data_IF_790310214975
#
_entry.id   IF_790310214975
#
_cell.length_a   1.000
_cell.length_b   1.000
_cell.length_c   1.000
_cell.angle_alpha   90.00
_cell.angle_beta   90.00
_cell.angle_gamma   90.00
#
_symmetry.space_group_name_H-M   'P 1'
#
loop_
_entity.id
_entity.type
_entity.pdbx_description
1 polymer ?
#
# COMPACT_ATOMS: atom_id res chain seq x y z
N UNK A 1 60.37 -4.43 5.65
CA UNK A 1 59.78 -4.94 6.80
C UNK A 1 59.83 -3.54 7.80
N UNK A 2 59.09 -3.05 8.01
CA UNK A 2 57.01 -3.27 8.52
C UNK A 2 56.87 -2.13 9.03
N UNK A 3 55.94 -1.81 8.19
CA UNK A 3 55.03 -0.89 8.86
C UNK A 3 53.94 -1.57 9.99
N UNK A 4 53.70 -1.11 10.81
CA UNK A 4 53.14 -1.22 12.03
C UNK A 4 52.60 0.26 12.48
N UNK A 5 51.91 1.04 11.96
CA UNK A 5 51.39 2.15 12.29
C UNK A 5 49.66 1.19 12.78
N UNK A 6 49.32 1.04 13.69
CA UNK A 6 48.08 0.83 14.25
C UNK A 6 46.85 1.91 13.36
N UNK A 7 46.53 1.14 12.27
CA UNK A 7 45.42 1.63 11.69
C UNK A 7 44.36 1.29 12.78
N UNK A 8 44.02 1.87 13.59
CA UNK A 8 42.89 1.86 14.30
C UNK A 8 41.77 2.73 13.66
N UNK A 9 40.98 1.57 13.21
CA UNK A 9 39.91 1.89 12.07
C UNK A 9 39.01 2.09 12.90
N UNK A 10 39.13 3.89 13.39
CA UNK A 10 37.59 4.65 13.57
C UNK A 10 36.30 3.89 12.87
N UNK A 11 35.70 3.32 13.50
CA UNK A 11 34.67 2.86 13.45
C UNK A 11 33.73 3.57 14.42
N UNK A 12 33.76 4.79 14.01
CA UNK A 12 32.62 5.38 14.92
C UNK A 12 31.49 4.92 14.65
N UNK A 13 31.07 5.05 15.83
CA UNK A 13 29.65 4.41 16.08
C UNK A 13 28.89 5.29 15.02
N UNK A 14 27.94 4.78 13.91
CA UNK A 14 27.16 5.76 13.21
C UNK A 14 26.30 6.32 14.24
N UNK A 15 25.98 7.24 14.87
CA UNK A 15 25.61 7.63 15.99
C UNK A 15 23.85 7.39 15.75
N UNK A 16 23.26 6.60 16.77
CA UNK A 16 21.91 5.83 16.38
C UNK A 16 20.89 6.54 17.07
N UNK A 17 21.56 7.36 18.16
CA UNK A 17 20.51 8.52 18.89
C UNK A 17 19.96 9.64 18.09
N UNK A 18 20.93 10.41 17.02
CA UNK A 18 20.83 11.63 15.89
C UNK A 18 19.43 11.50 15.22
N UNK A 19 18.38 11.96 15.83
CA UNK A 19 17.16 11.93 15.28
C UNK A 19 17.56 12.85 13.51
N UNK A 20 17.01 12.46 12.67
CA UNK A 20 17.58 12.68 10.96
C UNK A 20 16.80 13.51 10.61
N UNK A 21 15.79 14.41 11.45
CA UNK A 21 14.74 15.42 11.20
C UNK A 21 15.62 16.44 12.33
N UNK A 22 16.66 16.22 12.57
CA UNK A 22 17.02 17.76 13.75
C UNK A 22 17.32 19.29 13.11
N UNK A 23 17.67 18.81 11.77
CA UNK A 23 18.36 19.81 10.77
C UNK A 23 17.85 20.25 9.62
N UNK A 24 16.70 19.39 9.62
CA UNK A 24 15.48 19.36 8.09
C UNK A 24 14.55 20.25 8.31
N UNK A 25 14.93 21.37 7.20
CA UNK A 25 13.53 22.21 6.91
C UNK A 25 12.96 21.74 5.90
N UNK A 26 11.63 21.37 6.37
CA UNK A 26 10.77 21.14 5.09
C UNK A 26 9.55 22.39 4.42
N UNK A 27 9.26 22.41 3.24
CA UNK A 27 8.63 23.43 2.76
C UNK A 27 7.07 23.82 3.62
N UNK A 28 7.14 24.84 3.58
CA UNK A 28 5.60 25.21 4.32
C UNK A 28 4.43 24.28 4.10
N UNK A 29 4.05 23.96 5.14
CA UNK A 29 3.08 23.02 5.13
C UNK A 29 3.25 21.67 5.59
N UNK A 30 5.01 21.07 5.54
CA UNK A 30 5.21 20.00 5.52
C UNK A 30 5.64 19.91 6.86
N UNK A 31 5.91 18.31 7.19
CA UNK A 31 6.30 17.98 8.89
C UNK A 31 7.60 17.18 8.39
N UNK A 32 8.83 17.06 9.20
CA UNK A 32 9.77 15.91 8.91
C UNK A 32 8.91 15.05 9.92
N UNK A 33 9.58 13.67 9.12
CA UNK A 33 9.57 12.42 10.38
C UNK A 33 10.57 11.67 10.06
N UNK A 34 11.20 10.89 10.71
CA UNK A 34 12.07 9.91 10.50
C UNK A 34 11.62 8.72 10.41
N UNK A 35 12.27 7.94 9.17
CA UNK A 35 12.18 6.34 8.78
C UNK A 35 13.17 5.75 9.16
N UNK A 36 13.30 5.38 10.52
CA UNK A 36 14.47 4.35 11.00
C UNK A 36 15.65 5.78 11.24
N UNK A 37 17.02 5.32 12.12
CA UNK A 37 18.09 6.49 12.05
C UNK A 37 18.63 7.14 10.87
N UNK A 38 18.59 7.21 9.59
CA UNK A 38 19.22 7.28 8.29
C UNK A 38 18.28 8.23 7.25
N UNK A 39 17.03 8.37 7.99
CA UNK A 39 16.05 8.89 6.98
C UNK A 39 15.06 9.77 7.20
N UNK A 40 15.32 11.05 6.96
CA UNK A 40 14.53 12.10 7.50
C UNK A 40 13.23 12.25 5.98
N UNK A 41 11.83 12.01 6.10
CA UNK A 41 10.99 12.39 5.25
C UNK A 41 10.19 13.63 5.92
N UNK A 42 10.02 14.89 4.39
CA UNK A 42 8.59 15.73 5.18
C UNK A 42 7.17 15.21 3.70
N UNK A 43 6.98 14.91 5.23
CA UNK A 43 5.80 14.49 4.59
C UNK A 43 4.25 15.72 4.94
N UNK A 44 3.17 15.81 4.05
CA UNK A 44 2.24 16.74 4.53
C UNK A 44 1.80 16.82 5.86
N UNK A 45 0.97 17.62 6.31
CA UNK A 45 0.53 17.53 7.43
C UNK A 45 -0.94 16.90 7.33
N UNK A 46 -1.36 17.12 6.25
CA UNK A 46 -2.58 16.59 6.19
C UNK A 46 -2.09 14.94 5.71
N UNK A 47 -1.36 14.38 5.64
CA UNK A 47 -1.23 13.04 5.31
C UNK A 47 -0.93 12.10 6.43
N UNK A 48 -0.06 13.16 7.36
CA UNK A 48 0.15 12.21 8.49
C UNK A 48 -1.35 12.22 9.20
N UNK A 49 -2.34 13.25 9.45
CA UNK A 49 -3.31 13.25 9.95
C UNK A 49 -4.32 12.34 9.21
N UNK A 50 -4.13 12.02 7.91
CA UNK A 50 -4.97 10.57 7.55
C UNK A 50 -4.65 9.26 8.29
N UNK A 51 -3.16 9.30 8.38
CA UNK A 51 -2.33 7.81 9.43
C UNK A 51 -2.84 7.16 10.58
N UNK A 52 -3.11 9.08 11.38
CA UNK A 52 -3.55 8.45 12.74
C UNK A 52 -4.58 8.75 12.72
N UNK A 53 -5.31 9.26 11.99
CA UNK A 53 -7.05 9.56 11.47
C UNK A 53 -7.12 8.97 10.57
N UNK A 54 -6.95 6.93 10.66
CA UNK A 54 -7.87 5.78 10.33
C UNK A 54 -8.77 6.41 11.24
N UNK A 55 -9.73 7.24 11.46
CA UNK A 55 -11.04 6.77 12.47
C UNK A 55 -11.34 5.17 12.36
N UNK A 56 -10.65 4.58 12.94
CA UNK A 56 -11.26 3.09 13.01
C UNK A 56 -12.39 3.72 13.89
N UNK A 57 -13.69 3.81 13.34
CA UNK A 57 -14.99 4.42 14.04
C UNK A 57 -15.24 3.29 14.89
N UNK A 58 -14.84 3.58 16.27
CA UNK A 58 -14.62 2.46 17.26
C UNK A 58 -15.45 2.99 18.39
N UNK A 59 -16.17 3.75 18.07
CA UNK A 59 -17.73 4.32 18.95
C UNK A 59 -18.49 3.87 18.12
N UNK A 60 -19.37 2.51 18.56
CA UNK A 60 -19.51 2.07 19.97
C UNK A 60 -19.96 0.46 19.52
N UNK A 61 -18.40 -0.11 19.49
CA UNK A 61 -18.85 -1.73 20.03
C UNK A 61 -17.58 -2.82 20.21
N UNK A 62 -16.44 -1.85 20.37
CA UNK A 62 -14.98 -2.26 20.93
C UNK A 62 -14.88 -2.90 21.98
N UNK A 63 -15.79 -3.40 22.73
CA UNK A 63 -16.04 -3.52 24.29
C UNK A 63 -16.11 -5.26 23.85
N UNK A 64 -16.81 -5.61 22.64
CA UNK A 64 -17.36 -7.14 23.05
C UNK A 64 -16.32 -8.34 22.00
N UNK A 65 -15.82 -7.77 20.97
CA UNK A 65 -15.23 -8.41 19.95
C UNK A 65 -14.03 -8.68 20.11
N UNK A 66 -14.04 -10.01 19.71
CA UNK A 66 -12.54 -10.61 20.42
C UNK A 66 -10.84 -10.27 19.43
N UNK A 67 -10.00 -10.12 20.70
CA UNK A 67 -8.83 -9.79 19.36
C UNK A 67 -7.78 -10.74 19.29
N UNK A 68 -7.86 -10.41 17.42
CA UNK A 68 -7.06 -11.81 17.30
C UNK A 68 -5.43 -11.20 17.85
N UNK A 69 -4.68 -12.66 18.18
CA UNK A 69 -3.82 -13.63 18.27
C UNK A 69 -2.48 -13.04 17.07
N UNK A 70 -1.83 -12.59 17.38
CA UNK A 70 -0.45 -12.19 16.20
C UNK A 70 -0.34 -13.17 15.36
N UNK A 71 -0.24 -14.57 15.92
CA UNK A 71 0.83 -15.38 15.63
C UNK A 71 -0.34 -16.09 14.38
N UNK A 72 -1.16 -15.95 13.93
CA UNK A 72 -2.04 -17.06 12.71
C UNK A 72 -2.18 -16.27 11.46
N UNK A 73 -0.96 -16.36 10.66
CA UNK A 73 -1.77 -15.34 9.64
C UNK A 73 -1.38 -16.75 8.77
N UNK A 74 -3.26 -17.54 8.16
CA UNK A 74 -3.65 -17.83 7.36
C UNK A 74 -4.46 -17.22 6.13
N UNK A 75 -4.20 -16.80 5.39
CA UNK A 75 -5.06 -15.93 4.53
C UNK A 75 -6.62 -16.11 4.10
N UNK A 76 -7.65 -15.87 3.85
CA UNK A 76 -8.92 -16.44 3.43
C UNK A 76 -9.33 -15.40 2.55
N UNK A 77 -10.25 -15.96 1.88
CA UNK A 77 -11.11 -15.13 1.49
C UNK A 77 -12.36 -14.58 1.91
N UNK A 78 -13.08 -13.87 2.15
CA UNK A 78 -14.54 -13.64 2.81
C UNK A 78 -15.73 -13.45 1.50
N UNK A 79 -16.72 -14.15 2.17
CA UNK A 79 -18.01 -13.84 1.41
C UNK A 79 -18.20 -12.24 0.41
N UNK A 80 -17.53 -11.49 1.08
CA UNK A 80 -17.60 -10.24 0.60
C UNK A 80 -16.40 -9.46 -0.69
N UNK A 81 -16.13 -10.92 -0.64
CA UNK A 81 -14.87 -10.37 -2.19
C UNK A 81 -13.60 -10.15 -1.94
N UNK A 82 -13.81 -10.20 -0.16
CA UNK A 82 -12.49 -9.31 0.48
C UNK A 82 -11.24 -10.10 1.02
N UNK A 83 -10.18 -9.95 1.33
CA UNK A 83 -8.93 -10.70 1.83
C UNK A 83 -8.56 -10.60 2.99
N UNK A 84 -8.92 -11.59 4.35
CA UNK A 84 -8.58 -11.11 5.24
C UNK A 84 -7.22 -12.31 5.79
N UNK A 85 -6.25 -11.43 6.47
CA UNK A 85 -5.28 -11.72 7.22
C UNK A 85 -5.31 -13.39 7.50
N UNK A 86 -6.65 -13.66 8.16
CA UNK A 86 -6.79 -14.75 9.03
C UNK A 86 -8.28 -15.02 9.16
N UNK A 87 -8.71 -15.99 9.41
CA UNK A 87 -10.27 -16.49 9.71
C UNK A 87 -11.03 -15.47 10.80
N UNK A 88 -9.73 -15.45 11.78
CA UNK A 88 -10.11 -14.45 12.98
C UNK A 88 -10.73 -12.95 12.87
N UNK A 89 -9.38 -12.65 12.12
CA UNK A 89 -9.79 -11.19 11.22
C UNK A 89 -10.92 -10.55 10.39
N UNK A 90 -11.07 -12.06 9.76
CA UNK A 90 -12.61 -11.83 9.24
C UNK A 90 -13.71 -11.80 10.58
N UNK A 91 -13.87 -12.77 11.23
CA UNK A 91 -14.83 -12.92 12.07
C UNK A 91 -14.92 -11.53 13.61
N UNK A 92 -13.56 -11.01 13.51
CA UNK A 92 -13.32 -9.86 13.79
C UNK A 92 -14.07 -8.50 13.34
N UNK A 93 -13.52 -8.27 12.35
CA UNK A 93 -14.18 -7.22 11.53
C UNK A 93 -15.84 -7.62 11.10
N UNK A 94 -16.23 -8.99 10.81
CA UNK A 94 -17.96 -9.14 11.15
C UNK A 94 -18.22 -8.60 12.21
N UNK A 95 -17.76 -8.83 13.44
CA UNK A 95 -18.09 -8.45 14.76
C UNK A 95 -18.21 -6.96 14.63
N UNK A 96 -17.11 -6.23 14.67
CA UNK A 96 -16.99 -4.71 14.36
C UNK A 96 -18.00 -3.90 13.61
N UNK A 97 -18.38 -4.64 12.53
CA UNK A 97 -19.32 -4.25 11.44
C UNK A 97 -20.78 -4.55 11.45
N UNK A 98 -20.66 -5.49 12.53
CA UNK A 98 -22.54 -5.66 12.35
C UNK A 98 -22.85 -6.70 11.25
N UNK A 99 -22.00 -7.09 10.09
CA UNK A 99 -21.91 -7.97 8.81
C UNK A 99 -21.44 -9.24 9.02
N UNK A 100 -22.59 -10.37 8.28
CA UNK A 100 -22.26 -11.27 8.06
C UNK A 100 -21.54 -11.94 7.20
N UNK A 101 -20.08 -12.52 8.07
CA UNK A 101 -18.94 -12.27 7.00
C UNK A 101 -18.61 -13.69 7.28
N UNK A 102 -18.75 -14.87 5.88
CA UNK A 102 -17.68 -16.23 6.11
C UNK A 102 -17.02 -16.04 5.01
N UNK A 103 -16.37 -17.40 5.43
CA UNK A 103 -14.85 -17.63 4.63
C UNK A 103 -15.47 -18.55 3.26
N UNK A 104 -14.92 -17.84 2.14
CA UNK A 104 -15.46 -18.35 0.84
C UNK A 104 -14.09 -19.40 0.44
N UNK A 105 -13.20 -19.06 0.67
CA UNK A 105 -11.98 -20.26 0.35
C UNK A 105 -10.77 -19.60 1.23
N UNK A 106 -9.76 -20.92 1.58
CA UNK A 106 -8.77 -20.57 1.79
C UNK A 106 -8.05 -19.77 1.14
N UNK A 107 -6.89 -18.76 1.13
CA UNK A 107 -6.42 -18.18 0.76
C UNK A 107 -6.44 -16.56 -0.19
N UNK A 108 -6.14 -16.18 -0.91
CA UNK A 108 -6.62 -14.39 -1.51
C UNK A 108 -7.88 -14.68 -2.32
N UNK A 109 -8.74 -14.06 -2.40
CA UNK A 109 -9.53 -13.95 -3.61
C UNK A 109 -9.14 -13.45 -4.77
N UNK A 110 -9.58 -13.95 -6.14
CA UNK A 110 -10.88 -14.63 -6.41
C UNK A 110 -10.15 -16.08 -6.08
N UNK A 111 -11.57 -16.79 -5.20
CA UNK A 111 -11.77 -18.04 -4.78
C UNK A 111 -11.35 -18.61 -6.53
N UNK A 112 -10.48 -19.86 -6.55
CA UNK A 112 -10.36 -20.45 -7.98
C UNK A 112 -11.48 -21.42 -7.64
N UNK A 113 -12.80 -21.38 -8.62
CA UNK A 113 -13.75 -23.05 -8.17
C UNK A 113 -13.64 -23.97 -8.70
N UNK A 114 -12.84 -24.71 -8.10
CA UNK A 114 -12.34 -26.16 -8.61
C UNK A 114 -13.01 -26.87 -7.69
N UNK A 115 -14.07 -27.88 -8.49
CA UNK A 115 -15.01 -28.97 -8.12
C UNK A 115 -13.27 -29.91 -7.81
N UNK A 116 -13.53 -30.47 -6.07
CA UNK A 116 -13.07 -31.33 -5.82
C UNK A 116 -13.44 -32.26 -6.68
N UNK A 117 -12.64 -32.52 -7.66
CA UNK A 117 -11.98 -34.21 -8.18
C UNK A 117 -10.35 -34.14 -8.47
N UNK A 118 -10.15 -34.93 -7.03
CA UNK A 118 -8.42 -35.39 -7.23
C UNK A 118 -8.09 -36.32 -8.90
N UNK A 119 -7.02 -35.55 -9.48
CA UNK A 119 -6.18 -36.13 -10.10
C UNK A 119 -4.81 -35.71 -10.96
N UNK A 120 -3.97 -35.75 -11.07
CA UNK A 120 -2.80 -35.02 -11.57
C UNK A 120 -3.23 -33.99 -12.71
N UNK A 121 -3.34 -32.71 -12.35
CA UNK A 121 -2.47 -31.76 -13.60
C UNK A 121 -2.64 -30.14 -13.21
N UNK A 122 -1.35 -30.02 -12.96
CA UNK A 122 -0.46 -29.13 -12.90
C UNK A 122 -0.84 -27.70 -11.77
N UNK A 123 0.17 -27.22 -11.14
CA UNK A 123 1.04 -26.18 -10.52
C UNK A 123 0.47 -25.31 -11.52
N UNK A 124 -0.35 -24.38 -11.48
CA UNK A 124 -0.07 -23.19 -11.78
C UNK A 124 -1.20 -21.89 -11.04
N UNK A 125 -0.61 -21.88 -10.05
CA UNK A 125 -0.62 -20.49 -9.80
C UNK A 125 -0.05 -19.69 -10.87
N UNK A 126 -0.52 -18.83 -11.30
CA UNK A 126 -0.03 -18.28 -13.12
C UNK A 126 0.57 -17.63 -12.48
N UNK A 127 1.96 -17.65 -12.26
CA UNK A 127 2.94 -16.89 -11.45
C UNK A 127 3.24 -15.95 -12.39
N UNK A 128 3.02 -14.72 -12.14
CA UNK A 128 3.34 -13.41 -13.31
C UNK A 128 4.52 -13.58 -13.92
N UNK A 129 4.84 -13.79 -15.32
CA UNK A 129 6.37 -13.90 -15.91
C UNK A 129 6.82 -12.52 -16.38
N UNK A 130 8.09 -12.20 -16.33
CA UNK A 130 8.26 -10.83 -16.75
C UNK A 130 7.23 -10.48 -17.90
N UNK A 131 6.91 -11.13 -19.09
CA UNK A 131 6.47 -10.68 -20.00
C UNK A 131 4.40 -9.76 -19.70
N UNK A 132 4.42 -10.59 -18.59
CA UNK A 132 3.11 -9.91 -17.94
C UNK A 132 2.66 -8.62 -17.19
N UNK A 133 3.79 -8.18 -16.59
CA UNK A 133 4.76 -7.44 -15.73
C UNK A 133 5.27 -6.13 -17.09
N UNK A 134 5.70 -6.53 -18.25
CA UNK A 134 5.98 -5.71 -18.94
C UNK A 134 4.68 -5.34 -19.86
N UNK A 135 3.74 -5.92 -19.94
CA UNK A 135 2.71 -5.78 -20.48
C UNK A 135 1.98 -4.72 -20.02
N UNK A 136 1.94 -4.78 -18.12
CA UNK A 136 1.04 -4.15 -17.48
C UNK A 136 1.53 -2.85 -17.66
N UNK A 137 3.15 -2.69 -17.92
CA UNK A 137 3.81 -1.17 -17.66
C UNK A 137 3.25 -0.56 -18.91
N UNK A 138 3.58 -1.50 -20.30
CA UNK A 138 2.50 -0.83 -21.91
C UNK A 138 1.49 -0.03 -21.56
N UNK A 139 0.37 -1.05 -21.25
CA UNK A 139 -0.70 -0.21 -20.66
C UNK A 139 -1.01 0.40 -20.21
N UNK A 140 -0.06 0.70 -18.71
CA UNK A 140 -0.02 1.76 -17.98
C UNK A 140 0.52 3.16 -18.64
N UNK A 141 1.36 2.73 -19.79
CA UNK A 141 1.80 3.95 -20.46
C UNK A 141 0.97 4.12 -21.52
N UNK A 142 0.10 3.64 -22.15
CA UNK A 142 -0.85 4.01 -23.03
C UNK A 142 -2.05 4.77 -22.38
N UNK A 143 -2.69 4.19 -20.93
CA UNK A 143 -3.59 4.76 -20.59
C UNK A 143 -3.22 6.72 -19.78
N UNK A 144 -1.63 6.78 -19.32
CA UNK A 144 -1.11 7.69 -19.20
C UNK A 144 -1.53 8.94 -20.40
N UNK A 145 -0.78 8.50 -21.63
CA UNK A 145 -0.91 9.02 -23.20
C UNK A 145 -2.11 9.30 -23.16
N UNK A 146 -3.08 8.50 -23.24
CA UNK A 146 -4.70 9.05 -23.12
C UNK A 146 -5.31 10.08 -22.32
N UNK A 147 -5.32 9.78 -20.77
CA UNK A 147 -5.07 10.85 -20.00
C UNK A 147 -4.53 12.27 -20.27
N UNK A 148 -3.60 12.50 -21.15
CA UNK A 148 -2.51 13.50 -21.15
C UNK A 148 -3.59 13.96 -22.76
N UNK A 149 -4.08 13.26 -23.63
CA UNK A 149 -4.34 13.26 -24.57
C UNK A 149 -5.83 13.69 -24.71
N UNK A 150 -6.62 13.60 -24.20
CA UNK A 150 -7.52 13.82 -23.58
C UNK A 150 -7.82 14.91 -22.77
N UNK A 151 -6.83 15.35 -22.12
CA UNK A 151 -6.57 16.94 -21.28
C UNK A 151 -6.25 18.00 -22.45
N UNK A 152 -5.20 17.20 -23.37
CA UNK A 152 -5.61 18.84 -24.37
C UNK A 152 -6.70 18.38 -25.17
N UNK A 153 -7.42 17.30 -25.45
CA UNK A 153 -8.35 17.99 -26.03
C UNK A 153 -9.76 18.32 -25.30
N UNK A 154 -9.80 18.69 -24.00
CA UNK A 154 -10.48 19.19 -23.49
C UNK A 154 -10.29 21.15 -23.15
N UNK A 155 -8.95 21.32 -24.02
CA UNK A 155 -8.50 22.82 -23.70
C UNK A 155 -8.62 22.98 -25.53
N UNK A 156 -8.59 22.22 -26.22
CA UNK A 156 -8.57 22.77 -27.54
C UNK A 156 -10.01 23.25 -28.08
N UNK A 157 -11.07 22.87 -26.85
CA UNK A 157 -12.58 23.55 -27.26
C UNK A 157 -12.95 25.29 -26.58
N UNK A 158 -11.96 25.53 -26.34
CA UNK A 158 -12.14 27.15 -25.84
C UNK A 158 -11.18 27.92 -26.52
N UNK A 159 -11.13 28.15 -28.28
CA UNK A 159 -10.73 29.64 -28.61
C UNK A 159 -10.84 29.17 -30.08
N UNK A 160 -12.24 29.92 -30.24
CA UNK A 160 -13.14 30.22 -31.91
C UNK A 160 -14.31 30.16 -32.15
N UNK A 161 -14.52 31.21 -31.72
CA UNK A 161 -16.47 31.89 -32.39
C UNK A 161 -16.31 32.98 -31.49
N UNK A 162 -15.50 33.86 -31.97
CA UNK A 162 -15.97 35.17 -31.44
C UNK A 162 -15.39 36.70 -32.06
N UNK A 163 -16.61 36.67 -33.10
CA UNK A 163 -16.39 38.53 -33.84
C UNK A 163 -16.18 37.82 -34.96
N UNK A 164 -17.50 38.80 -35.64
CA UNK A 164 -17.58 39.85 -36.83
C UNK A 164 -19.02 40.63 -36.75
N UNK A 165 -19.22 41.46 -36.27
CA UNK A 165 -20.50 42.41 -36.34
C UNK A 165 -20.78 43.17 -37.49
N UNK A 166 -21.65 43.34 -38.48
CA UNK A 166 -22.04 43.98 -39.60
C UNK A 166 -23.24 43.34 -40.29
#
# INVERSE_FOLDING_TARGET
>A
MEMIRHFRAQLTPMDTTKDPCQNVKCSRHKVCVAQGYQRAMCVNRKKLEHRVKQPVNLEAHESSCKPCPVAASSPVCGSDGHNYASECKLEQQACLTGKDLNVMCAGFCPCTTTTITDTNADTKRESCTGQDLADLGDRLRDWFQLLHGNAKQNNSGKLGAGTASG
#
